data_IF_598746727573
#
_entry.id   IF_598746727573
#
_cell.length_a   1.000
_cell.length_b   1.000
_cell.length_c   1.000
_cell.angle_alpha   90.00
_cell.angle_beta   90.00
_cell.angle_gamma   90.00
#
_symmetry.space_group_name_H-M   'P 1'
#
loop_
_entity.id
_entity.type
_entity.pdbx_description
1 polymer ?
#
# COMPACT_ATOMS: atom_id res chain seq x y z
N UNK A 1 17.77 -36.46 19.53
CA UNK A 1 17.39 -36.30 18.29
C UNK A 1 16.19 -35.49 18.41
N UNK A 2 15.30 -35.93 19.40
CA UNK A 2 14.01 -34.83 19.70
C UNK A 2 14.32 -33.73 19.93
N UNK A 3 15.15 -33.19 20.71
CA UNK A 3 15.17 -31.81 21.08
C UNK A 3 15.57 -31.03 20.01
N UNK A 4 16.44 -31.29 18.76
CA UNK A 4 16.38 -30.67 17.36
C UNK A 4 15.24 -30.59 16.81
N UNK A 5 14.76 -31.24 16.86
CA UNK A 5 13.21 -31.34 16.42
C UNK A 5 12.49 -30.56 16.94
N UNK A 6 12.30 -30.53 18.31
CA UNK A 6 11.83 -29.17 19.20
C UNK A 6 12.12 -27.84 19.15
N UNK A 7 13.31 -27.94 18.98
CA UNK A 7 14.38 -26.38 18.87
C UNK A 7 13.78 -25.98 17.30
N UNK A 8 13.94 -26.75 16.44
CA UNK A 8 13.66 -26.66 15.17
C UNK A 8 11.80 -25.89 14.84
N UNK A 9 11.44 -26.51 14.90
CA UNK A 9 9.95 -25.73 15.28
C UNK A 9 9.55 -24.49 15.76
N UNK A 10 10.74 -24.45 17.07
CA UNK A 10 10.30 -22.90 17.66
C UNK A 10 10.83 -21.68 16.97
N UNK A 11 12.19 -22.22 16.33
CA UNK A 11 12.69 -21.23 15.43
C UNK A 11 11.92 -20.82 13.97
N UNK A 12 11.53 -22.22 13.91
CA UNK A 12 10.23 -21.42 12.12
C UNK A 12 9.26 -20.96 13.09
N UNK A 13 8.54 -20.59 13.81
CA UNK A 13 7.76 -19.94 14.89
C UNK A 13 7.98 -18.33 14.74
N UNK A 14 9.50 -18.47 15.74
CA UNK A 14 9.93 -16.97 15.78
C UNK A 14 10.14 -16.48 14.47
N UNK A 15 10.63 -17.22 13.81
CA UNK A 15 11.35 -16.44 12.23
C UNK A 15 9.90 -16.07 11.59
N UNK A 16 8.78 -16.85 11.50
CA UNK A 16 7.12 -16.47 11.30
C UNK A 16 6.64 -15.21 11.78
N UNK A 17 6.57 -15.17 12.96
CA UNK A 17 6.03 -14.32 13.99
C UNK A 17 6.93 -12.87 13.52
N UNK A 18 8.10 -12.92 13.66
CA UNK A 18 9.18 -11.52 13.04
C UNK A 18 8.88 -11.10 12.02
N UNK A 19 8.97 -11.69 10.72
CA UNK A 19 8.62 -11.68 9.59
C UNK A 19 6.98 -11.13 9.13
N UNK A 20 6.18 -11.56 9.82
CA UNK A 20 4.64 -11.11 9.85
C UNK A 20 4.30 -9.59 10.45
N UNK A 21 4.95 -9.38 11.64
CA UNK A 21 5.40 -7.97 12.09
C UNK A 21 6.29 -7.14 11.37
N UNK A 22 7.20 -7.26 10.70
CA UNK A 22 8.29 -6.68 9.99
C UNK A 22 7.52 -6.00 8.60
N UNK A 23 6.35 -7.16 8.24
CA UNK A 23 5.89 -6.80 7.08
C UNK A 23 4.92 -6.30 7.28
N UNK A 24 3.74 -6.67 8.30
CA UNK A 24 2.82 -5.94 8.49
C UNK A 24 3.35 -4.08 8.28
N UNK A 25 4.11 -3.58 9.61
CA UNK A 25 4.74 -2.40 9.10
C UNK A 25 4.86 -1.81 7.98
N UNK A 26 5.33 -2.85 7.26
CA UNK A 26 5.62 -1.95 5.88
C UNK A 26 4.40 -2.23 4.69
N UNK A 27 3.57 -3.00 4.74
CA UNK A 27 2.18 -2.67 4.20
C UNK A 27 1.64 -1.52 5.37
N UNK A 28 1.36 -1.40 6.14
CA UNK A 28 0.81 -0.31 6.48
C UNK A 28 1.68 1.03 6.56
N UNK A 29 2.84 1.03 5.69
CA UNK A 29 3.01 2.02 5.46
C UNK A 29 2.95 2.68 4.03
N UNK A 30 1.54 3.60 4.03
CA UNK A 30 1.06 4.00 3.07
C UNK A 30 1.73 4.40 2.20
N UNK A 31 1.44 3.84 0.95
CA UNK A 31 2.30 4.49 -0.27
C UNK A 31 0.98 5.80 -0.41
N UNK A 32 2.55 6.82 0.11
CA UNK A 32 1.68 8.08 -0.09
C UNK A 32 1.35 8.36 -1.61
N UNK A 33 0.49 7.53 -1.89
CA UNK A 33 -0.35 7.83 -2.75
C UNK A 33 -0.34 9.68 -3.21
N UNK A 34 0.80 9.92 -3.39
CA UNK A 34 0.64 12.03 -3.64
C UNK A 34 -0.85 12.50 -3.90
N UNK A 35 -1.38 13.24 -3.06
CA UNK A 35 -2.14 13.75 -2.94
C UNK A 35 -2.46 14.44 -4.26
N UNK A 36 -3.72 14.05 -4.78
CA UNK A 36 -4.23 14.53 -6.77
C UNK A 36 -4.20 15.95 -6.18
N UNK A 37 -4.21 17.03 -5.59
CA UNK A 37 -4.70 18.41 -4.48
C UNK A 37 -3.56 18.84 -5.31
N UNK A 38 -2.44 18.60 -5.87
CA UNK A 38 -1.07 19.66 -6.54
C UNK A 38 -0.80 19.07 -7.63
N UNK A 39 -1.65 18.32 -8.59
CA UNK A 39 -1.35 17.86 -10.10
C UNK A 39 -1.94 19.51 -11.06
N UNK A 40 -0.78 20.26 -11.72
CA UNK A 40 -1.69 21.24 -12.07
C UNK A 40 -2.28 20.74 -13.71
N UNK A 41 -1.83 19.65 -13.96
CA UNK A 41 -2.84 18.92 -15.04
C UNK A 41 -4.36 18.83 -14.97
N UNK A 42 -4.80 18.81 -13.67
CA UNK A 42 -6.11 18.37 -13.40
C UNK A 42 -7.28 19.89 -13.53
N UNK A 43 -6.64 20.95 -13.81
CA UNK A 43 -7.69 22.34 -14.03
C UNK A 43 -7.90 22.50 -15.58
N UNK A 44 -7.53 21.70 -16.48
CA UNK A 44 -7.90 21.53 -17.92
C UNK A 44 -8.72 20.94 -18.51
N UNK A 45 -9.53 20.56 -17.40
CA UNK A 45 -10.38 19.16 -17.91
C UNK A 45 -11.91 19.81 -17.61
N UNK A 46 -12.10 20.57 -17.28
CA UNK A 46 -13.47 20.86 -16.37
C UNK A 46 -14.14 22.07 -17.30
N UNK A 47 -13.45 23.18 -18.35
CA UNK A 47 -14.13 24.16 -18.79
C UNK A 47 -14.56 24.29 -20.15
N UNK A 48 -15.05 22.82 -20.99
CA UNK A 48 -14.98 22.88 -22.24
C UNK A 48 -16.15 21.95 -22.62
N UNK A 49 -17.49 22.27 -21.97
CA UNK A 49 -18.88 21.16 -22.23
C UNK A 49 -19.56 23.18 -22.50
N UNK A 50 -19.49 23.61 -23.02
CA UNK A 50 -20.15 24.97 -23.77
C UNK A 50 -21.04 23.97 -24.48
N UNK A 51 -22.47 23.93 -24.03
CA UNK A 51 -23.65 23.65 -24.97
C UNK A 51 -23.57 24.38 -26.09
N UNK A 52 -24.04 23.59 -27.73
CA UNK A 52 -24.19 24.51 -28.64
C UNK A 52 -25.87 25.49 -28.86
N UNK A 53 -25.75 26.87 -28.22
CA UNK A 53 -27.26 27.41 -27.94
C UNK A 53 -27.35 27.36 -29.66
N UNK A 54 -28.56 26.64 -30.09
CA UNK A 54 -29.01 26.77 -31.67
C UNK A 54 -29.85 27.73 -31.85
N UNK A 55 -29.63 28.38 -32.89
CA UNK A 55 -30.31 29.63 -33.09
C UNK A 55 -32.04 29.48 -33.64
#
# INVERSE_FOLDING_TARGET
MSIVMIVSIIIVFVVLFLAVITTSKAYTYKHTVDPLENNQHLNDANEKDDEPKNA
#
